data_IF_204297529477
#
_entry.id   IF_204297529477
#
_cell.length_a   1.000
_cell.length_b   1.000
_cell.length_c   1.000
_cell.angle_alpha   90.00
_cell.angle_beta   90.00
_cell.angle_gamma   90.00
#
_symmetry.space_group_name_H-M   'P 1'
#
loop_
_entity.id
_entity.type
_entity.pdbx_description
1 polymer ?
2 polymer ?
3 non-polymer ?
4 non-polymer ?
5 non-polymer ?
6 water ?
#
# COMPACT_ATOMS: atom_id res chain seq x y z
N UNK A 4 -10.06 -3.75 19.67
CA UNK A 4 -10.06 -4.79 18.58
C UNK A 4 -9.30 -4.24 17.34
N UNK A 5 -9.48 -2.95 17.01
CA UNK A 5 -8.87 -2.33 15.80
C UNK A 5 -7.63 -1.51 16.12
N UNK A 6 -6.51 -1.82 15.47
CA UNK A 6 -5.27 -1.04 15.67
C UNK A 6 -4.60 -0.76 14.33
N UNK A 7 -3.67 0.19 14.37
CA UNK A 7 -2.95 0.66 13.19
C UNK A 7 -1.46 0.48 13.41
N UNK A 8 -0.82 -0.18 12.45
CA UNK A 8 0.63 -0.37 12.41
C UNK A 8 1.17 0.28 11.14
N UNK A 9 2.28 1.01 11.27
CA UNK A 9 3.03 1.55 10.14
C UNK A 9 4.44 0.98 10.17
N UNK A 10 4.90 0.53 9.00
CA UNK A 10 6.21 -0.09 8.86
C UNK A 10 7.11 0.90 8.11
N UNK A 11 8.30 1.14 8.67
CA UNK A 11 9.24 2.08 8.06
C UNK A 11 10.65 1.51 8.12
N UNK A 12 11.53 2.10 7.33
CA UNK A 12 12.92 1.67 7.24
C UNK A 12 13.46 1.93 5.85
N UNK A 13 14.78 1.81 5.71
CA UNK A 13 15.44 2.16 4.46
C UNK A 13 14.86 1.44 3.26
N UNK A 14 14.98 2.07 2.10
CA UNK A 14 14.65 1.41 0.85
C UNK A 14 15.36 0.07 0.76
N UNK A 15 14.64 -0.93 0.28
CA UNK A 15 15.13 -2.28 0.04
C UNK A 15 15.45 -3.10 1.28
N UNK A 16 15.05 -2.65 2.47
CA UNK A 16 15.38 -3.37 3.71
C UNK A 16 14.42 -4.54 3.98
N UNK A 17 13.41 -4.74 3.13
CA UNK A 17 12.52 -5.90 3.21
C UNK A 17 11.11 -5.66 3.76
N UNK A 18 10.69 -4.40 3.84
CA UNK A 18 9.37 -4.08 4.40
C UNK A 18 8.21 -4.77 3.68
N UNK A 19 8.14 -4.57 2.38
CA UNK A 19 7.03 -5.11 1.58
C UNK A 19 7.00 -6.64 1.59
N UNK A 20 8.15 -7.26 1.38
CA UNK A 20 8.24 -8.72 1.46
C UNK A 20 7.80 -9.25 2.84
N UNK A 21 8.11 -8.54 3.92
CA UNK A 21 7.67 -8.95 5.25
C UNK A 21 6.13 -8.93 5.39
N UNK A 22 5.51 -7.87 4.89
CA UNK A 22 4.07 -7.77 4.87
C UNK A 22 3.44 -8.88 4.00
N UNK A 23 4.02 -9.10 2.82
CA UNK A 23 3.47 -10.11 1.89
C UNK A 23 3.49 -11.50 2.52
N UNK A 24 4.60 -11.86 3.14
CA UNK A 24 4.75 -13.18 3.76
C UNK A 24 3.85 -13.34 4.99
N UNK A 25 3.69 -12.27 5.76
CA UNK A 25 2.73 -12.26 6.86
C UNK A 25 1.27 -12.47 6.41
N UNK A 26 0.95 -11.96 5.21
CA UNK A 26 -0.37 -12.18 4.60
C UNK A 26 -0.57 -13.63 4.09
N UNK A 27 0.49 -14.44 4.21
CA UNK A 27 0.51 -15.89 3.91
C UNK A 27 0.68 -16.17 2.42
N UNK A 28 1.00 -15.13 1.64
CA UNK A 28 1.53 -15.32 0.29
C UNK A 28 2.94 -15.90 0.37
N UNK A 29 3.39 -16.51 -0.73
CA UNK A 29 4.77 -16.97 -0.81
C UNK A 29 5.67 -15.75 -0.90
N UNK A 30 6.94 -15.94 -0.56
CA UNK A 30 7.95 -14.92 -0.75
C UNK A 30 7.97 -14.55 -2.25
N UNK A 31 7.84 -13.26 -2.59
CA UNK A 31 7.80 -12.87 -4.00
C UNK A 31 9.16 -12.88 -4.67
N UNK A 32 9.23 -13.57 -5.82
CA UNK A 32 10.47 -13.69 -6.59
C UNK A 32 10.50 -12.76 -7.83
N UNK A 33 9.42 -12.74 -8.62
CA UNK A 33 9.38 -12.01 -9.89
C UNK A 33 8.58 -10.69 -9.82
N UNK A 34 7.41 -10.75 -9.19
CA UNK A 34 6.50 -9.61 -9.11
C UNK A 34 6.52 -9.03 -7.70
N UNK A 35 7.44 -8.10 -7.46
CA UNK A 35 7.61 -7.49 -6.13
C UNK A 35 6.97 -6.10 -6.12
N UNK A 36 5.80 -5.93 -5.47
CA UNK A 36 5.19 -4.61 -5.33
C UNK A 36 6.13 -3.62 -4.64
N UNK A 37 6.05 -2.35 -5.00
CA UNK A 37 6.81 -1.32 -4.35
C UNK A 37 6.24 -1.03 -2.93
N UNK A 38 4.92 -0.92 -2.86
CA UNK A 38 4.22 -0.73 -1.59
C UNK A 38 3.02 -1.67 -1.61
N UNK A 39 2.83 -2.42 -0.53
CA UNK A 39 1.77 -3.41 -0.42
C UNK A 39 0.44 -2.71 -0.23
N UNK A 40 -0.61 -3.16 -0.90
CA UNK A 40 -1.95 -2.56 -0.71
C UNK A 40 -2.57 -2.97 0.65
N UNK A 41 -3.71 -2.36 0.97
CA UNK A 41 -4.42 -2.59 2.23
C UNK A 41 -4.53 -4.04 2.60
N UNK A 42 -4.14 -4.35 3.83
CA UNK A 42 -4.28 -5.68 4.37
C UNK A 42 -4.38 -5.58 5.87
N UNK A 43 -5.53 -5.97 6.42
CA UNK A 43 -5.72 -6.04 7.85
C UNK A 43 -5.35 -7.45 8.29
N UNK A 44 -4.48 -7.53 9.29
CA UNK A 44 -4.05 -8.81 9.84
C UNK A 44 -4.89 -9.17 11.06
N UNK A 45 -5.35 -10.41 11.10
CA UNK A 45 -6.06 -10.94 12.26
C UNK A 45 -5.06 -11.63 13.17
N UNK A 46 -4.93 -11.12 14.38
CA UNK A 46 -3.92 -11.60 15.31
C UNK A 46 -4.56 -11.73 16.68
N UNK A 47 -4.32 -12.86 17.35
CA UNK A 47 -4.79 -13.05 18.72
C UNK A 47 -3.58 -13.22 19.62
N UNK A 48 -3.54 -12.45 20.71
CA UNK A 48 -2.50 -12.57 21.73
C UNK A 48 -3.16 -12.41 23.10
N UNK A 49 -2.76 -13.24 24.07
CA UNK A 49 -3.21 -13.13 25.47
C UNK A 49 -4.73 -12.96 25.59
N UNK A 50 -5.47 -13.77 24.83
CA UNK A 50 -6.92 -13.78 24.90
C UNK A 50 -7.65 -12.57 24.32
N UNK A 51 -6.98 -11.82 23.45
CA UNK A 51 -7.60 -10.65 22.79
C UNK A 51 -7.43 -10.74 21.27
N UNK A 52 -8.51 -10.48 20.55
CA UNK A 52 -8.52 -10.59 19.10
C UNK A 52 -8.24 -9.20 18.56
N UNK A 53 -7.29 -9.10 17.63
CA UNK A 53 -6.92 -7.81 17.06
C UNK A 53 -6.98 -7.83 15.55
N UNK A 54 -7.52 -6.74 15.00
CA UNK A 54 -7.52 -6.46 13.57
C UNK A 54 -6.49 -5.36 13.36
N UNK A 55 -5.31 -5.76 12.88
CA UNK A 55 -4.18 -4.85 12.78
C UNK A 55 -4.04 -4.38 11.34
N UNK A 56 -4.39 -3.12 11.11
CA UNK A 56 -4.25 -2.53 9.78
C UNK A 56 -2.78 -2.17 9.55
N UNK A 57 -2.20 -2.77 8.50
CA UNK A 57 -0.80 -2.61 8.20
C UNK A 57 -0.58 -1.60 7.09
N UNK A 58 0.20 -0.56 7.38
CA UNK A 58 0.50 0.50 6.42
C UNK A 58 1.96 0.40 5.96
N UNK A 59 2.16 -0.01 4.72
CA UNK A 59 3.45 -0.04 4.08
C UNK A 59 3.87 1.38 3.71
N UNK A 60 5.17 1.66 3.69
CA UNK A 60 5.67 2.98 3.28
C UNK A 60 6.85 2.82 2.36
N UNK A 61 7.11 3.87 1.57
CA UNK A 61 8.29 3.91 0.70
C UNK A 61 9.45 4.45 1.54
N UNK A 62 10.50 3.66 1.66
CA UNK A 62 11.67 3.99 2.46
C UNK A 62 12.66 4.97 1.90
N UNK A 63 12.65 5.18 0.58
CA UNK A 63 13.62 6.07 -0.06
C UNK A 63 13.40 7.53 0.32
N UNK A 64 14.52 8.26 0.47
CA UNK A 64 14.51 9.67 0.84
C UNK A 64 13.67 10.52 -0.12
N UNK A 65 13.64 10.13 -1.38
CA UNK A 65 12.83 10.82 -2.39
C UNK A 65 11.36 10.94 -2.04
N UNK A 66 10.85 10.04 -1.20
CA UNK A 66 9.45 10.02 -0.81
C UNK A 66 9.22 10.49 0.63
N UNK A 67 10.20 11.18 1.22
CA UNK A 67 10.06 11.72 2.56
C UNK A 67 8.82 12.59 2.72
N UNK A 68 8.53 13.42 1.72
CA UNK A 68 7.38 14.32 1.75
C UNK A 68 6.03 13.59 1.79
N UNK A 69 5.95 12.41 1.21
CA UNK A 69 4.71 11.61 1.21
C UNK A 69 4.45 10.85 2.50
N UNK A 70 5.51 10.44 3.19
CA UNK A 70 5.38 9.53 4.31
C UNK A 70 4.50 10.03 5.48
N UNK A 71 4.56 11.34 5.80
CA UNK A 71 3.70 11.86 6.87
C UNK A 71 2.22 11.60 6.72
N UNK A 72 1.73 11.39 5.49
CA UNK A 72 0.32 11.08 5.30
C UNK A 72 -0.07 9.71 5.89
N UNK A 73 0.92 8.82 6.07
CA UNK A 73 0.67 7.52 6.71
C UNK A 73 0.65 7.52 8.24
N UNK A 74 1.25 8.54 8.86
CA UNK A 74 1.53 8.52 10.29
C UNK A 74 0.38 8.78 11.29
N UNK A 75 -0.67 9.52 10.91
CA UNK A 75 -1.60 9.89 11.98
C UNK A 75 -2.32 8.70 12.66
N UNK A 76 -2.49 8.80 13.97
CA UNK A 76 -3.24 7.83 14.76
C UNK A 76 -2.69 6.39 14.69
N UNK A 77 -1.37 6.30 14.66
CA UNK A 77 -0.66 5.02 14.64
C UNK A 77 -0.56 4.44 16.07
N UNK A 78 -0.82 3.13 16.21
CA UNK A 78 -0.71 2.46 17.51
C UNK A 78 0.64 1.80 17.76
N UNK A 79 1.28 1.38 16.68
CA UNK A 79 2.62 0.80 16.78
C UNK A 79 3.41 1.01 15.48
N UNK A 80 4.72 1.23 15.62
CA UNK A 80 5.63 1.36 14.50
C UNK A 80 6.53 0.13 14.43
N UNK A 81 6.64 -0.49 13.25
CA UNK A 81 7.71 -1.45 12.97
C UNK A 81 8.82 -0.67 12.29
N UNK A 82 9.92 -0.46 12.98
CA UNK A 82 11.03 0.27 12.42
C UNK A 82 12.07 -0.78 12.04
N UNK A 83 12.34 -0.85 10.75
CA UNK A 83 13.16 -1.92 10.17
C UNK A 83 14.51 -1.50 9.66
N UNK A 84 15.45 -2.43 9.74
CA UNK A 84 16.71 -2.38 9.03
C UNK A 84 16.96 -3.80 8.50
N UNK A 85 17.96 -3.97 7.65
CA UNK A 85 18.34 -5.28 7.16
C UNK A 85 19.60 -5.74 7.88
N UNK A 86 19.62 -7.01 8.26
CA UNK A 86 20.76 -7.61 8.95
C UNK A 86 21.99 -7.66 8.01
N UNK A 87 21.76 -7.68 6.71
CA UNK A 87 22.84 -7.61 5.71
C UNK A 87 23.32 -6.20 5.38
N UNK A 88 22.86 -5.20 6.13
CA UNK A 88 23.17 -3.79 5.87
C UNK A 88 23.35 -3.02 7.16
N UNK A 89 24.59 -3.02 7.67
CA UNK A 89 24.98 -2.13 8.73
C UNK A 89 24.64 -0.65 8.46
N UNK A 90 24.71 -0.23 7.19
CA UNK A 90 24.31 1.13 6.81
C UNK A 90 22.84 1.39 7.16
N UNK A 91 21.96 0.42 6.87
CA UNK A 91 20.53 0.53 7.23
C UNK A 91 20.30 0.62 8.74
N UNK A 92 21.14 -0.06 9.53
CA UNK A 92 21.07 0.04 10.98
C UNK A 92 21.47 1.44 11.45
N UNK A 93 22.52 2.01 10.86
CA UNK A 93 22.96 3.36 11.26
C UNK A 93 21.90 4.42 10.94
N UNK A 94 21.06 4.18 9.93
CA UNK A 94 19.95 5.09 9.66
C UNK A 94 18.81 5.00 10.66
N UNK A 95 18.81 3.97 11.52
CA UNK A 95 17.82 3.88 12.60
C UNK A 95 17.88 5.14 13.50
N UNK A 96 19.01 5.39 14.19
CA UNK A 96 19.09 6.62 15.00
C UNK A 96 19.24 7.91 14.22
N UNK A 97 19.83 7.87 13.03
CA UNK A 97 20.06 9.10 12.26
C UNK A 97 18.81 9.62 11.58
N UNK A 98 18.00 8.73 11.00
CA UNK A 98 16.84 9.16 10.18
C UNK A 98 15.51 8.72 10.76
N UNK A 99 15.35 7.42 10.96
CA UNK A 99 14.02 6.88 11.27
C UNK A 99 13.53 7.25 12.66
N UNK A 100 14.40 7.20 13.65
CA UNK A 100 13.98 7.53 15.00
C UNK A 100 13.51 9.00 15.14
N UNK A 101 14.31 9.97 14.67
CA UNK A 101 13.86 11.36 14.71
C UNK A 101 12.55 11.59 13.93
N UNK A 102 12.41 10.93 12.79
CA UNK A 102 11.19 11.10 12.00
C UNK A 102 9.95 10.60 12.74
N UNK A 103 10.03 9.35 13.19
CA UNK A 103 8.90 8.71 13.87
C UNK A 103 8.57 9.40 15.18
N UNK A 104 9.60 9.82 15.92
CA UNK A 104 9.36 10.49 17.18
C UNK A 104 8.75 11.87 16.97
N UNK A 105 9.02 12.50 15.84
CA UNK A 105 8.38 13.77 15.48
C UNK A 105 6.90 13.62 15.07
N UNK A 106 6.61 12.69 14.16
CA UNK A 106 5.24 12.51 13.63
C UNK A 106 4.37 11.57 14.47
N UNK A 107 5.00 10.70 15.25
CA UNK A 107 4.29 9.70 16.07
C UNK A 107 4.82 9.75 17.50
N UNK A 108 4.71 10.93 18.13
CA UNK A 108 5.33 11.08 19.44
C UNK A 108 4.79 10.07 20.46
N UNK A 109 5.71 9.40 21.15
CA UNK A 109 5.38 8.40 22.16
C UNK A 109 4.59 7.18 21.67
N UNK A 110 4.54 6.94 20.36
CA UNK A 110 3.98 5.70 19.82
C UNK A 110 5.01 4.56 20.00
N UNK A 111 4.59 3.39 20.50
CA UNK A 111 5.52 2.26 20.68
C UNK A 111 6.25 1.87 19.41
N UNK A 112 7.54 1.53 19.56
CA UNK A 112 8.34 1.10 18.42
C UNK A 112 8.80 -0.32 18.65
N UNK A 113 8.66 -1.18 17.64
CA UNK A 113 9.37 -2.46 17.59
C UNK A 113 10.53 -2.28 16.62
N UNK A 114 11.75 -2.52 17.08
CA UNK A 114 12.90 -2.54 16.18
C UNK A 114 13.03 -3.93 15.55
N UNK A 115 13.08 -3.97 14.23
CA UNK A 115 13.02 -5.24 13.50
C UNK A 115 14.23 -5.37 12.59
N UNK A 116 14.99 -6.44 12.81
CA UNK A 116 16.07 -6.82 11.89
C UNK A 116 15.59 -7.78 10.82
N UNK A 117 15.53 -7.31 9.56
CA UNK A 117 15.06 -8.16 8.47
C UNK A 117 16.20 -8.96 7.83
N UNK A 118 15.79 -9.91 7.00
CA UNK A 118 16.69 -10.73 6.19
C UNK A 118 17.69 -11.49 7.08
N UNK A 119 17.19 -11.97 8.21
CA UNK A 119 17.98 -12.81 9.15
C UNK A 119 18.70 -14.00 8.48
N UNK A 120 18.10 -14.54 7.42
CA UNK A 120 18.72 -15.59 6.61
C UNK A 120 20.09 -15.22 6.02
N UNK A 121 20.37 -13.92 5.90
CA UNK A 121 21.63 -13.48 5.36
C UNK A 121 22.77 -13.34 6.36
N UNK A 122 22.49 -13.49 7.65
CA UNK A 122 23.54 -13.41 8.63
C UNK A 122 24.62 -14.48 8.38
N UNK A 123 24.17 -15.73 8.17
CA UNK A 123 25.09 -16.85 7.88
C UNK A 123 25.06 -17.20 6.39
N UNK A 124 25.23 -16.18 5.56
CA UNK A 124 25.27 -16.35 4.13
C UNK A 124 26.62 -15.91 3.60
N UNK A 125 27.27 -16.79 2.84
CA UNK A 125 28.64 -16.54 2.38
C UNK A 125 28.76 -15.31 1.47
N UNK A 126 27.92 -15.23 0.46
CA UNK A 126 27.95 -14.07 -0.44
C UNK A 126 27.84 -12.75 0.34
N UNK A 127 26.90 -12.70 1.29
CA UNK A 127 26.71 -11.51 2.12
C UNK A 127 27.96 -11.15 2.92
N UNK A 128 28.54 -12.15 3.59
CA UNK A 128 29.80 -11.99 4.33
C UNK A 128 30.91 -11.41 3.47
N UNK A 129 31.07 -11.99 2.28
CA UNK A 129 32.13 -11.62 1.38
C UNK A 129 31.93 -10.22 0.79
N UNK A 130 30.72 -9.92 0.34
CA UNK A 130 30.39 -8.55 -0.13
C UNK A 130 30.60 -7.53 0.98
N UNK A 131 30.05 -7.79 2.16
CA UNK A 131 30.20 -6.85 3.29
C UNK A 131 31.66 -6.61 3.70
N UNK A 132 32.44 -7.68 3.78
CA UNK A 132 33.87 -7.56 4.15
C UNK A 132 34.67 -6.65 3.21
N UNK A 133 34.29 -6.60 1.93
CA UNK A 133 34.89 -5.65 0.96
C UNK A 133 34.79 -4.18 1.37
N UNK A 134 33.82 -3.86 2.24
CA UNK A 134 33.68 -2.52 2.80
C UNK A 134 33.96 -2.53 4.30
N UNK A 135 34.74 -3.51 4.77
CA UNK A 135 35.05 -3.73 6.20
C UNK A 135 33.84 -3.84 7.14
N UNK A 136 32.75 -4.40 6.62
CA UNK A 136 31.55 -4.61 7.40
C UNK A 136 31.30 -6.07 7.53
N UNK A 137 30.39 -6.41 8.43
CA UNK A 137 29.86 -7.75 8.57
C UNK A 137 28.35 -7.68 8.92
N UNK A 138 27.65 -8.83 8.86
CA UNK A 138 26.22 -8.77 9.19
C UNK A 138 25.99 -8.26 10.61
N UNK A 139 24.87 -7.59 10.80
CA UNK A 139 24.53 -7.06 12.11
C UNK A 139 24.39 -8.24 13.06
N UNK A 140 25.00 -8.11 14.24
CA UNK A 140 24.93 -9.16 15.23
C UNK A 140 23.69 -8.91 16.06
N UNK A 141 23.10 -9.96 16.62
CA UNK A 141 21.90 -9.79 17.43
C UNK A 141 22.08 -8.80 18.58
N UNK A 142 23.26 -8.81 19.21
CA UNK A 142 23.61 -7.90 20.30
C UNK A 142 23.51 -6.43 19.90
N UNK A 143 23.93 -6.15 18.67
CA UNK A 143 23.90 -4.79 18.11
C UNK A 143 22.47 -4.31 17.86
N UNK A 144 21.63 -5.22 17.36
CA UNK A 144 20.20 -4.91 17.22
C UNK A 144 19.56 -4.59 18.55
N UNK A 145 19.82 -5.45 19.55
CA UNK A 145 19.33 -5.26 20.91
C UNK A 145 19.80 -3.95 21.53
N UNK A 146 21.08 -3.64 21.39
CA UNK A 146 21.61 -2.37 21.89
C UNK A 146 20.91 -1.16 21.24
N UNK A 147 20.68 -1.24 19.93
CA UNK A 147 20.03 -0.14 19.23
C UNK A 147 18.60 0.05 19.75
N UNK A 148 17.90 -1.06 19.95
CA UNK A 148 16.53 -1.04 20.45
C UNK A 148 16.49 -0.39 21.82
N UNK A 149 17.45 -0.72 22.69
CA UNK A 149 17.53 -0.08 23.99
C UNK A 149 17.81 1.40 23.87
N UNK A 150 18.74 1.75 23.00
CA UNK A 150 19.15 3.14 22.78
C UNK A 150 18.01 4.03 22.30
N UNK A 151 17.08 3.49 21.51
CA UNK A 151 16.00 4.30 20.98
C UNK A 151 14.71 4.22 21.82
N UNK A 152 14.69 3.38 22.84
CA UNK A 152 13.53 3.19 23.68
C UNK A 152 12.41 2.41 23.00
N UNK A 153 12.78 1.36 22.29
CA UNK A 153 11.83 0.46 21.65
C UNK A 153 11.16 -0.45 22.69
N UNK A 154 9.94 -0.86 22.38
CA UNK A 154 9.23 -1.90 23.15
C UNK A 154 10.04 -3.20 23.18
N UNK A 155 10.62 -3.54 22.02
CA UNK A 155 11.40 -4.76 21.88
C UNK A 155 12.14 -4.83 20.56
N UNK A 156 13.00 -5.84 20.46
CA UNK A 156 13.81 -6.12 19.28
C UNK A 156 13.43 -7.51 18.76
N UNK A 157 13.18 -7.62 17.47
CA UNK A 157 12.89 -8.91 16.84
C UNK A 157 13.65 -9.03 15.56
N UNK A 158 14.07 -10.25 15.24
CA UNK A 158 14.69 -10.58 13.97
C UNK A 158 13.81 -11.54 13.19
N UNK A 159 13.82 -11.39 11.88
CA UNK A 159 13.03 -12.26 11.01
C UNK A 159 13.62 -12.39 9.63
N UNK A 160 13.13 -13.40 8.92
CA UNK A 160 13.42 -13.60 7.51
C UNK A 160 12.11 -13.82 6.80
N UNK A 161 11.73 -12.87 5.95
CA UNK A 161 10.61 -13.07 5.04
C UNK A 161 10.86 -14.26 4.10
N UNK A 162 12.10 -14.42 3.67
CA UNK A 162 12.45 -15.49 2.74
C UNK A 162 12.18 -16.89 3.32
N UNK A 163 12.59 -17.13 4.56
CA UNK A 163 12.38 -18.44 5.22
C UNK A 163 11.13 -18.51 6.11
N UNK A 164 10.49 -17.37 6.35
CA UNK A 164 9.39 -17.18 7.32
C UNK A 164 9.83 -17.13 8.80
N UNK A 165 11.10 -17.39 9.09
CA UNK A 165 11.59 -17.44 10.45
C UNK A 165 11.35 -16.09 11.15
N UNK A 166 10.66 -16.14 12.29
CA UNK A 166 10.42 -14.95 13.11
C UNK A 166 9.27 -14.04 12.68
N UNK A 167 8.65 -14.30 11.53
CA UNK A 167 7.67 -13.37 10.95
C UNK A 167 6.41 -13.25 11.81
N UNK A 168 5.82 -14.38 12.20
CA UNK A 168 4.67 -14.32 13.07
C UNK A 168 5.01 -13.66 14.40
N UNK A 169 6.22 -13.86 14.89
CA UNK A 169 6.62 -13.32 16.20
C UNK A 169 6.74 -11.78 16.17
N UNK A 170 7.18 -11.26 15.05
CA UNK A 170 7.24 -9.80 14.82
C UNK A 170 5.86 -9.18 15.01
N UNK A 171 4.88 -9.76 14.33
CA UNK A 171 3.54 -9.21 14.35
C UNK A 171 2.80 -9.48 15.65
N UNK A 172 3.09 -10.60 16.32
CA UNK A 172 2.57 -10.82 17.68
C UNK A 172 3.06 -9.75 18.65
N UNK A 173 4.36 -9.48 18.63
CA UNK A 173 4.94 -8.46 19.51
C UNK A 173 4.37 -7.07 19.21
N UNK A 174 4.22 -6.75 17.92
CA UNK A 174 3.64 -5.47 17.51
C UNK A 174 2.21 -5.33 18.08
N UNK A 175 1.47 -6.43 18.05
CA UNK A 175 0.10 -6.41 18.55
C UNK A 175 0.12 -6.21 20.06
N UNK A 176 1.00 -6.91 20.78
CA UNK A 176 1.15 -6.66 22.22
C UNK A 176 1.51 -5.20 22.55
N UNK A 177 2.37 -4.60 21.74
CA UNK A 177 2.74 -3.20 21.89
C UNK A 177 1.62 -2.22 21.54
N UNK A 178 0.81 -2.59 20.55
CA UNK A 178 -0.35 -1.81 20.14
C UNK A 178 -1.47 -1.77 21.19
N UNK A 179 -1.60 -2.87 21.93
CA UNK A 179 -2.56 -2.94 23.03
C UNK A 179 -2.01 -2.19 24.25
N UNK B 15 -14.88 21.49 -16.79
CA UNK B 15 -13.69 20.58 -16.65
C UNK B 15 -13.83 19.79 -15.33
N UNK B 16 -12.74 19.15 -14.91
CA UNK B 16 -12.77 18.30 -13.72
C UNK B 16 -12.15 18.98 -12.50
N UNK B 17 -12.77 18.80 -11.34
CA UNK B 17 -12.19 19.26 -10.09
C UNK B 17 -10.96 18.44 -9.76
N UNK B 18 -9.93 19.11 -9.26
CA UNK B 18 -8.71 18.48 -8.77
C UNK B 18 -8.42 19.01 -7.38
N UNK B 19 -8.44 18.13 -6.37
CA UNK B 19 -8.07 18.50 -5.01
C UNK B 19 -6.55 18.52 -4.88
N UNK B 20 -5.98 19.67 -4.53
CA UNK B 20 -4.53 19.82 -4.46
C UNK B 20 -3.94 19.62 -3.06
N UNK B 21 -4.78 19.71 -2.02
CA UNK B 21 -4.31 19.58 -0.64
C UNK B 21 -5.37 18.98 0.27
N UNK B 22 -4.98 18.71 1.52
CA UNK B 22 -5.89 18.17 2.54
C UNK B 22 -7.15 19.02 2.72
N UNK B 23 -6.99 20.34 2.69
CA UNK B 23 -8.10 21.26 2.92
C UNK B 23 -9.16 21.10 1.84
N UNK B 24 -8.72 21.09 0.57
CA UNK B 24 -9.64 20.91 -0.56
C UNK B 24 -10.28 19.53 -0.58
N UNK B 25 -9.51 18.49 -0.26
CA UNK B 25 -10.03 17.13 -0.23
C UNK B 25 -11.09 16.93 0.87
N UNK B 26 -10.84 17.51 2.05
CA UNK B 26 -11.80 17.43 3.16
C UNK B 26 -13.10 18.17 2.86
N UNK B 27 -12.95 19.39 2.32
CA UNK B 27 -14.06 20.21 1.86
C UNK B 27 -14.96 19.44 0.92
N UNK B 28 -14.35 18.82 -0.10
CA UNK B 28 -15.08 18.04 -1.08
C UNK B 28 -15.70 16.78 -0.46
N UNK B 29 -14.91 16.11 0.39
CA UNK B 29 -15.37 14.96 1.17
C UNK B 29 -16.67 15.19 1.93
N UNK B 30 -16.76 16.28 2.70
CA UNK B 30 -17.96 16.62 3.47
C UNK B 30 -19.22 16.73 2.62
N UNK B 31 -19.07 17.18 1.38
CA UNK B 31 -20.19 17.31 0.45
C UNK B 31 -20.69 15.98 -0.13
N UNK B 32 -19.98 14.88 0.11
CA UNK B 32 -20.37 13.57 -0.46
C UNK B 32 -21.32 12.81 0.46
N UNK B 33 -22.15 11.97 -0.14
CA UNK B 33 -23.13 11.16 0.58
C UNK B 33 -22.43 10.24 1.57
N UNK B 34 -22.90 10.23 2.83
CA UNK B 34 -22.33 9.35 3.87
C UNK B 34 -23.32 8.52 4.71
N UNK B 35 -24.62 8.71 4.51
CA UNK B 35 -25.64 8.05 5.37
C UNK B 35 -26.03 6.66 4.86
N UNK B 36 -25.03 5.80 4.64
CA UNK B 36 -25.29 4.41 4.29
C UNK B 36 -25.88 3.66 5.49
N UNK B 37 -26.47 2.51 5.22
CA UNK B 37 -26.95 1.61 6.28
C UNK B 37 -25.77 0.87 6.94
N UNK B 38 -26.01 0.34 8.14
CA UNK B 38 -25.03 -0.46 8.87
C UNK B 38 -24.42 -1.56 7.99
N UNK B 39 -25.30 -2.28 7.30
CA UNK B 39 -24.87 -3.34 6.40
C UNK B 39 -24.03 -2.79 5.24
N UNK B 40 -24.43 -1.66 4.69
CA UNK B 40 -23.73 -1.03 3.56
C UNK B 40 -22.32 -0.58 3.97
N UNK B 41 -22.21 0.04 5.13
CA UNK B 41 -20.91 0.46 5.69
C UNK B 41 -19.98 -0.72 5.96
N UNK B 42 -20.54 -1.81 6.49
CA UNK B 42 -19.75 -3.00 6.80
C UNK B 42 -19.26 -3.66 5.54
N UNK B 43 -20.07 -3.61 4.47
CA UNK B 43 -19.67 -4.12 3.16
C UNK B 43 -18.51 -3.31 2.59
N UNK B 44 -18.66 -1.98 2.64
CA UNK B 44 -17.62 -1.05 2.14
C UNK B 44 -16.34 -1.22 2.98
N UNK B 45 -16.49 -1.17 4.29
CA UNK B 45 -15.34 -1.34 5.18
C UNK B 45 -14.67 -2.70 5.04
N UNK B 46 -15.42 -3.78 4.83
CA UNK B 46 -14.84 -5.10 4.63
C UNK B 46 -13.93 -5.13 3.41
N UNK B 47 -14.38 -4.54 2.29
CA UNK B 47 -13.55 -4.40 1.11
C UNK B 47 -12.21 -3.73 1.44
N UNK B 48 -12.25 -2.65 2.22
CA UNK B 48 -11.03 -1.89 2.50
C UNK B 48 -10.04 -2.68 3.36
N UNK B 49 -10.50 -3.71 4.07
CA UNK B 49 -9.61 -4.54 4.89
C UNK B 49 -8.66 -5.35 4.03
N UNK B 50 -9.12 -5.74 2.85
CA UNK B 50 -8.33 -6.51 1.88
C UNK B 50 -9.19 -6.66 0.63
N UNK B 51 -8.81 -5.97 -0.43
CA UNK B 51 -9.60 -5.98 -1.67
C UNK B 51 -9.34 -7.22 -2.52
N UNK B 52 -8.29 -7.97 -2.18
CA UNK B 52 -7.83 -9.05 -3.04
C UNK B 52 -8.89 -10.14 -3.28
N UNK B 53 -9.58 -10.60 -2.23
CA UNK B 53 -10.56 -11.67 -2.43
C UNK B 53 -11.75 -11.24 -3.30
N UNK B 54 -12.09 -9.96 -3.25
CA UNK B 54 -13.13 -9.39 -4.12
C UNK B 54 -12.65 -9.36 -5.54
N UNK B 55 -11.55 -8.63 -5.75
CA UNK B 55 -11.09 -8.31 -7.09
C UNK B 55 -10.50 -9.51 -7.84
N UNK B 56 -9.72 -10.35 -7.14
CA UNK B 56 -9.13 -11.51 -7.78
C UNK B 56 -10.22 -12.49 -8.24
N UNK B 57 -11.20 -12.71 -7.39
CA UNK B 57 -12.36 -13.56 -7.70
C UNK B 57 -13.15 -13.05 -8.91
N UNK B 58 -13.37 -11.74 -8.96
CA UNK B 58 -14.12 -11.12 -10.04
C UNK B 58 -13.38 -11.17 -11.35
N UNK B 59 -12.08 -10.91 -11.33
CA UNK B 59 -11.25 -11.04 -12.53
C UNK B 59 -11.18 -12.50 -13.01
N UNK B 60 -10.92 -13.42 -12.09
CA UNK B 60 -10.79 -14.86 -12.41
C UNK B 60 -12.06 -15.48 -13.00
N UNK B 61 -13.23 -15.02 -12.55
CA UNK B 61 -14.52 -15.57 -12.99
C UNK B 61 -15.31 -14.63 -13.90
N UNK B 62 -14.65 -13.64 -14.49
CA UNK B 62 -15.31 -12.70 -15.43
C UNK B 62 -16.59 -12.06 -14.88
N UNK B 63 -16.63 -11.85 -13.56
CA UNK B 63 -17.76 -11.22 -12.91
C UNK B 63 -18.92 -12.12 -12.54
N UNK B 64 -18.78 -13.43 -12.80
CA UNK B 64 -19.80 -14.40 -12.40
C UNK B 64 -19.56 -14.81 -10.94
N UNK B 65 -20.64 -14.76 -10.15
CA UNK B 65 -20.59 -14.91 -8.69
C UNK B 65 -20.88 -16.32 -8.16
N UNK B 66 -21.65 -17.12 -8.91
CA UNK B 66 -22.14 -18.42 -8.39
C UNK B 66 -21.04 -19.43 -8.05
N UNK B 67 -19.89 -19.29 -8.72
CA UNK B 67 -18.67 -20.09 -8.46
C UNK B 67 -18.30 -20.24 -6.98
N UNK B 68 -18.52 -19.18 -6.20
CA UNK B 68 -18.26 -19.19 -4.76
C UNK B 68 -19.38 -18.43 -4.05
N UNK B 69 -20.30 -19.16 -3.41
CA UNK B 69 -21.36 -18.56 -2.60
C UNK B 69 -20.92 -17.50 -1.58
N UNK B 70 -19.77 -17.70 -0.93
CA UNK B 70 -19.35 -16.74 0.10
C UNK B 70 -19.04 -15.35 -0.47
N UNK B 71 -18.31 -15.30 -1.59
CA UNK B 71 -17.96 -14.02 -2.21
C UNK B 71 -19.17 -13.44 -2.92
N UNK B 72 -20.01 -14.31 -3.48
CA UNK B 72 -21.28 -13.87 -4.09
C UNK B 72 -22.07 -12.96 -3.14
N UNK B 73 -22.17 -13.39 -1.90
CA UNK B 73 -22.95 -12.68 -0.89
C UNK B 73 -22.32 -11.34 -0.54
N UNK B 74 -20.99 -11.32 -0.41
CA UNK B 74 -20.25 -10.09 -0.06
C UNK B 74 -20.29 -9.11 -1.25
N UNK B 75 -20.07 -9.65 -2.45
CA UNK B 75 -20.06 -8.85 -3.66
C UNK B 75 -21.43 -8.20 -3.91
N UNK B 76 -22.51 -8.97 -3.78
CA UNK B 76 -23.86 -8.41 -3.89
C UNK B 76 -24.17 -7.35 -2.83
N UNK B 77 -23.68 -7.54 -1.60
CA UNK B 77 -23.90 -6.54 -0.53
C UNK B 77 -23.17 -5.19 -0.77
N UNK B 78 -21.95 -5.30 -1.27
CA UNK B 78 -21.17 -4.11 -1.65
C UNK B 78 -21.79 -3.40 -2.88
N UNK B 79 -22.14 -4.18 -3.90
CA UNK B 79 -22.79 -3.64 -5.12
C UNK B 79 -24.02 -2.81 -4.73
N UNK B 80 -24.79 -3.33 -3.77
CA UNK B 80 -26.01 -2.67 -3.29
C UNK B 80 -25.70 -1.32 -2.63
N UNK B 81 -24.63 -1.26 -1.85
CA UNK B 81 -24.21 0.00 -1.22
C UNK B 81 -23.79 1.02 -2.26
N UNK B 82 -23.00 0.57 -3.23
CA UNK B 82 -22.50 1.45 -4.30
C UNK B 82 -23.55 1.77 -5.38
N UNK B 83 -24.52 0.88 -5.61
CA UNK B 83 -25.62 1.13 -6.59
C UNK B 83 -26.78 1.98 -6.06
N UNK B 84 -26.75 2.28 -4.77
CA UNK B 84 -27.72 3.17 -4.13
C UNK B 84 -27.84 4.55 -4.80
N UNK B 85 -29.05 5.12 -4.75
CA UNK B 85 -29.40 6.37 -5.45
C UNK B 85 -28.49 7.56 -5.17
N UNK B 86 -28.18 7.77 -3.90
CA UNK B 86 -27.40 8.92 -3.45
C UNK B 86 -25.90 8.64 -3.58
N UNK B 87 -25.50 7.38 -3.68
CA UNK B 87 -24.09 6.98 -3.71
C UNK B 87 -23.44 7.33 -5.04
N UNK B 88 -23.21 8.61 -5.27
CA UNK B 88 -22.59 9.05 -6.52
C UNK B 88 -21.90 10.38 -6.40
N UNK B 89 -21.07 10.65 -7.37
CA UNK B 89 -20.28 11.86 -7.39
C UNK B 89 -21.12 12.97 -8.02
N UNK B 90 -21.30 14.06 -7.27
CA UNK B 90 -21.93 15.29 -7.74
C UNK B 90 -21.16 16.05 -8.84
N UNK B 91 -19.83 16.02 -8.74
CA UNK B 91 -18.95 16.79 -9.62
C UNK B 91 -18.25 15.95 -10.69
N UNK B 92 -17.73 16.63 -11.69
CA UNK B 92 -16.64 16.08 -12.49
C UNK B 92 -15.40 16.13 -11.61
N UNK B 93 -14.71 15.00 -11.48
CA UNK B 93 -13.54 14.98 -10.60
C UNK B 93 -12.44 14.03 -11.08
N UNK B 94 -11.20 14.47 -10.89
CA UNK B 94 -10.02 13.67 -11.18
C UNK B 94 -9.59 12.90 -9.94
N UNK B 95 -9.39 11.59 -10.11
CA UNK B 95 -8.91 10.75 -9.03
C UNK B 95 -7.73 9.88 -9.52
N UNK B 96 -7.01 9.32 -8.57
CA UNK B 96 -5.68 8.76 -8.84
C UNK B 96 -5.47 7.38 -8.22
N UNK B 97 -4.73 6.53 -8.93
CA UNK B 97 -4.17 5.34 -8.31
C UNK B 97 -2.84 4.96 -8.95
N UNK B 98 -2.02 4.29 -8.15
CA UNK B 98 -0.76 3.75 -8.61
C UNK B 98 -0.91 2.27 -8.82
N UNK B 99 -0.07 1.74 -9.71
CA UNK B 99 -0.09 0.31 -10.04
C UNK B 99 1.30 -0.20 -10.36
N UNK B 100 1.52 -1.48 -10.13
CA UNK B 100 2.72 -2.15 -10.60
C UNK B 100 2.59 -2.44 -12.09
N UNK B 101 3.73 -2.69 -12.73
CA UNK B 101 3.81 -2.78 -14.19
C UNK B 101 2.96 -3.91 -14.78
N UNK B 102 2.71 -4.95 -14.00
CA UNK B 102 1.94 -6.10 -14.48
C UNK B 102 0.45 -5.83 -14.63
N UNK B 103 -0.02 -4.62 -14.26
CA UNK B 103 -1.34 -4.14 -14.67
C UNK B 103 -1.51 -4.27 -16.20
N UNK B 104 -0.41 -4.14 -16.95
CA UNK B 104 -0.43 -4.29 -18.39
C UNK B 104 -0.20 -5.73 -18.89
N UNK B 105 -0.16 -6.70 -17.98
CA UNK B 105 0.09 -8.11 -18.32
C UNK B 105 1.26 -8.72 -17.57
N UNK B 106 1.14 -10.02 -17.27
CA UNK B 106 2.18 -10.74 -16.52
C UNK B 106 3.55 -10.83 -17.22
N UNK B 107 3.63 -10.49 -18.49
CA UNK B 107 4.93 -10.34 -19.18
C UNK B 107 5.76 -9.12 -18.74
N UNK B 108 5.13 -8.18 -18.04
CA UNK B 108 5.83 -7.02 -17.48
C UNK B 108 6.02 -7.16 -15.97
N UNK B 109 7.17 -6.71 -15.47
CA UNK B 109 7.40 -6.55 -14.04
C UNK B 109 8.08 -5.19 -13.80
N UNK B 110 8.39 -4.87 -12.55
CA UNK B 110 8.83 -3.51 -12.21
C UNK B 110 10.25 -3.10 -12.65
N UNK B 111 11.00 -4.03 -13.22
CA UNK B 111 12.30 -3.70 -13.82
C UNK B 111 12.15 -3.00 -15.18
N UNK B 112 10.90 -2.85 -15.66
CA UNK B 112 10.61 -1.96 -16.79
C UNK B 112 11.13 -0.54 -16.55
N UNK B 113 11.19 -0.12 -15.28
CA UNK B 113 11.90 1.09 -14.90
C UNK B 113 13.25 0.64 -14.33
N UNK B 114 14.33 1.10 -14.95
CA UNK B 114 15.68 0.77 -14.55
C UNK B 114 16.43 2.07 -14.39
N UNK B 115 16.98 2.31 -13.20
CA UNK B 115 17.65 3.57 -12.86
C UNK B 115 16.80 4.80 -13.19
N UNK B 116 15.52 4.73 -12.83
CA UNK B 116 14.58 5.81 -13.06
C UNK B 116 14.25 6.08 -14.53
N UNK B 117 14.53 5.13 -15.41
CA UNK B 117 14.20 5.29 -16.83
C UNK B 117 13.28 4.16 -17.27
N UNK B 118 12.20 4.52 -17.97
CA UNK B 118 11.28 3.52 -18.50
C UNK B 118 11.85 2.91 -19.78
N UNK B 119 11.89 1.58 -19.84
CA UNK B 119 12.25 0.84 -21.04
C UNK B 119 11.39 1.28 -22.23
N UNK B 120 11.99 1.97 -23.19
CA UNK B 120 11.21 2.47 -24.34
C UNK B 120 10.58 1.41 -25.23
N UNK B 121 11.27 0.30 -25.44
CA UNK B 121 10.71 -0.80 -26.22
C UNK B 121 9.46 -1.37 -25.58
N UNK B 122 9.55 -1.69 -24.29
CA UNK B 122 8.41 -2.24 -23.56
C UNK B 122 7.29 -1.19 -23.46
N UNK B 123 7.66 0.07 -23.21
CA UNK B 123 6.69 1.15 -23.16
C UNK B 123 5.91 1.23 -24.45
N UNK B 124 6.59 1.20 -25.59
CA UNK B 124 5.89 1.31 -26.87
C UNK B 124 4.95 0.12 -27.13
N UNK B 125 5.31 -1.09 -26.67
CA UNK B 125 4.39 -2.26 -26.73
C UNK B 125 3.15 -2.04 -25.92
N UNK B 126 3.34 -1.48 -24.73
CA UNK B 126 2.23 -1.16 -23.84
C UNK B 126 1.30 -0.11 -24.48
N UNK B 127 1.83 1.02 -24.95
CA UNK B 127 0.89 1.99 -25.53
C UNK B 127 0.28 1.46 -26.83
N UNK B 128 1.04 0.70 -27.63
CA UNK B 128 0.45 0.04 -28.81
C UNK B 128 -0.73 -0.86 -28.44
N UNK B 129 -0.61 -1.60 -27.35
CA UNK B 129 -1.67 -2.51 -26.91
C UNK B 129 -2.85 -1.86 -26.17
N UNK B 130 -2.59 -0.81 -25.38
CA UNK B 130 -3.63 -0.25 -24.50
C UNK B 130 -4.08 1.18 -24.76
N UNK B 131 -3.29 1.97 -25.50
CA UNK B 131 -3.68 3.37 -25.71
C UNK B 131 -4.89 3.38 -26.64
N UNK B 132 -5.93 4.07 -26.22
CA UNK B 132 -7.18 4.14 -26.97
C UNK B 132 -8.14 2.99 -26.71
N UNK B 133 -7.81 2.12 -25.76
CA UNK B 133 -8.63 0.94 -25.47
C UNK B 133 -9.76 1.28 -24.50
N UNK B 134 -10.96 0.82 -24.82
CA UNK B 134 -12.09 0.86 -23.87
C UNK B 134 -12.11 -0.52 -23.20
N UNK B 135 -12.21 -0.53 -21.89
CA UNK B 135 -12.19 -1.79 -21.13
C UNK B 135 -13.15 -1.76 -19.93
N UNK B 136 -13.61 -2.95 -19.55
CA UNK B 136 -14.52 -3.12 -18.43
C UNK B 136 -13.73 -3.80 -17.32
N UNK B 137 -13.69 -3.18 -16.16
CA UNK B 137 -12.99 -3.77 -15.02
C UNK B 137 -13.93 -4.64 -14.22
N UNK B 138 -13.62 -5.94 -14.12
CA UNK B 138 -14.44 -6.89 -13.38
C UNK B 138 -14.40 -6.62 -11.88
N UNK B 139 -13.24 -6.25 -11.35
CA UNK B 139 -13.15 -5.84 -9.95
C UNK B 139 -13.62 -4.43 -9.67
N UNK B 140 -13.55 -4.03 -8.41
CA UNK B 140 -13.88 -2.67 -8.01
C UNK B 140 -12.63 -1.83 -8.29
N UNK B 141 -12.80 -0.52 -8.34
CA UNK B 141 -11.66 0.39 -8.56
C UNK B 141 -11.47 1.33 -7.37
N UNK B 142 -10.38 1.12 -6.62
CA UNK B 142 -9.98 2.01 -5.52
C UNK B 142 -9.14 3.17 -6.07
N UNK B 143 -9.53 4.38 -5.71
CA UNK B 143 -8.83 5.60 -6.12
C UNK B 143 -8.68 6.54 -4.94
N UNK B 144 -7.84 7.56 -5.09
CA UNK B 144 -7.80 8.67 -4.15
C UNK B 144 -8.06 9.99 -4.85
N UNK B 145 -8.72 10.90 -4.13
CA UNK B 145 -8.92 12.27 -4.61
C UNK B 145 -7.66 13.14 -4.41
N UNK B 146 -6.68 12.60 -3.72
CA UNK B 146 -5.42 13.28 -3.56
C UNK B 146 -4.28 12.53 -4.22
N UNK B 147 -3.55 13.23 -5.07
CA UNK B 147 -2.48 12.61 -5.79
C UNK B 147 -1.39 12.07 -4.87
N UNK B 148 -1.16 12.76 -3.76
CA UNK B 148 -0.12 12.37 -2.80
C UNK B 148 -0.52 11.26 -1.83
N UNK B 149 -1.81 10.95 -1.76
CA UNK B 149 -2.41 10.23 -0.61
C UNK B 149 -2.15 8.73 -0.52
N UNK B 150 -1.86 8.09 -1.65
CA UNK B 150 -1.32 6.74 -1.64
C UNK B 150 0.18 6.86 -1.59
N UNK B 151 0.85 5.89 -2.19
CA UNK B 151 2.22 6.06 -2.64
C UNK B 151 2.22 5.88 -4.15
N UNK B 152 1.14 6.40 -4.78
CA UNK B 152 0.93 6.28 -6.22
C UNK B 152 2.02 7.00 -7.01
N UNK B 153 2.64 8.01 -6.41
CA UNK B 153 3.83 8.63 -7.00
C UNK B 153 5.07 7.69 -6.94
N UNK B 154 5.08 6.77 -5.99
CA UNK B 154 6.14 5.77 -5.89
C UNK B 154 6.05 4.67 -6.95
N UNK B 155 4.83 4.27 -7.31
CA UNK B 155 4.63 3.13 -8.20
C UNK B 155 4.99 3.41 -9.64
N UNK B 156 5.32 2.36 -10.41
CA UNK B 156 5.73 2.59 -11.80
C UNK B 156 4.67 3.15 -12.74
N UNK B 157 3.39 2.93 -12.42
CA UNK B 157 2.28 3.35 -13.29
C UNK B 157 1.36 4.19 -12.45
N UNK B 158 1.02 5.38 -12.92
CA UNK B 158 0.06 6.22 -12.23
C UNK B 158 -1.08 6.49 -13.17
N UNK B 159 -2.30 6.27 -12.69
CA UNK B 159 -3.48 6.51 -13.49
C UNK B 159 -4.28 7.66 -12.94
N UNK B 160 -4.70 8.55 -13.83
CA UNK B 160 -5.68 9.56 -13.53
C UNK B 160 -6.97 9.11 -14.19
N UNK B 161 -8.02 8.97 -13.38
CA UNK B 161 -9.37 8.73 -13.85
C UNK B 161 -10.14 10.03 -13.84
N UNK B 162 -10.67 10.40 -15.01
CA UNK B 162 -11.62 11.50 -15.15
C UNK B 162 -13.01 10.94 -14.88
N UNK B 163 -13.56 11.27 -13.73
CA UNK B 163 -14.83 10.72 -13.25
C UNK B 163 -15.96 11.77 -13.41
N UNK B 164 -16.86 11.51 -14.35
CA UNK B 164 -17.97 12.42 -14.64
C UNK B 164 -19.03 12.41 -13.56
N UNK B 165 -19.64 13.58 -13.31
CA UNK B 165 -20.75 13.71 -12.33
C UNK B 165 -21.84 12.67 -12.60
N UNK B 166 -22.43 12.19 -11.51
CA UNK B 166 -23.38 11.08 -11.56
C UNK B 166 -22.76 9.68 -11.50
N UNK B 167 -21.43 9.57 -11.60
CA UNK B 167 -20.80 8.26 -11.50
C UNK B 167 -21.02 7.73 -10.07
N UNK B 168 -21.40 6.47 -9.97
CA UNK B 168 -21.67 5.87 -8.67
C UNK B 168 -20.35 5.57 -7.93
N UNK B 169 -20.43 5.58 -6.61
CA UNK B 169 -19.27 5.22 -5.78
C UNK B 169 -19.42 5.69 -4.36
N UNK B 170 -18.37 5.46 -3.56
CA UNK B 170 -18.39 5.85 -2.17
C UNK B 170 -17.09 6.55 -1.83
N UNK B 171 -17.20 7.67 -1.13
CA UNK B 171 -16.04 8.36 -0.54
C UNK B 171 -15.83 7.84 0.88
N UNK B 172 -14.60 7.47 1.21
CA UNK B 172 -14.32 6.92 2.53
C UNK B 172 -13.07 7.57 3.09
N UNK B 173 -13.21 8.22 4.23
CA UNK B 173 -12.05 8.75 4.95
C UNK B 173 -12.19 8.74 6.46
N UNK B 174 -12.96 7.79 6.98
CA UNK B 174 -13.27 7.69 8.41
C UNK B 174 -13.45 6.22 8.79
N UNK B 175 -13.22 5.88 10.06
CA UNK B 175 -13.15 4.48 10.47
C UNK B 175 -14.44 3.67 10.28
N UNK B 176 -15.59 4.33 10.30
CA UNK B 176 -16.87 3.65 10.00
C UNK B 176 -16.95 3.11 8.56
N UNK B 177 -16.20 3.74 7.64
CA UNK B 177 -16.21 3.36 6.23
C UNK B 177 -14.93 2.68 5.73
N UNK B 178 -13.82 2.84 6.44
CA UNK B 178 -12.58 2.23 5.99
C UNK B 178 -11.66 1.89 7.16
N UNK B 179 -10.97 0.76 7.03
CA UNK B 179 -9.98 0.32 8.02
C UNK B 179 -8.72 1.16 7.90
N UNK B 180 -8.60 1.92 6.80
CA UNK B 180 -7.49 2.82 6.54
C UNK B 180 -7.94 4.27 6.34
N UNK B 181 -8.47 4.91 7.40
CA UNK B 181 -8.77 6.33 7.24
C UNK B 181 -7.53 7.15 6.99
N UNK B 182 -7.71 8.20 6.19
CA UNK B 182 -6.63 9.07 5.76
C UNK B 182 -6.12 8.76 4.38
N UNK B 183 -6.84 7.94 3.62
CA UNK B 183 -6.51 7.66 2.22
C UNK B 183 -7.35 8.48 1.24
N UNK B 184 -8.34 9.21 1.74
CA UNK B 184 -9.20 10.07 0.92
C UNK B 184 -9.71 9.28 -0.28
N UNK B 185 -10.25 8.09 0.00
CA UNK B 185 -10.60 7.11 -1.00
C UNK B 185 -11.94 7.40 -1.66
N UNK B 186 -11.96 7.27 -2.98
CA UNK B 186 -13.21 7.12 -3.76
C UNK B 186 -13.21 5.73 -4.37
N UNK B 187 -14.14 4.91 -3.91
CA UNK B 187 -14.32 3.56 -4.39
C UNK B 187 -15.35 3.59 -5.53
N UNK B 188 -14.97 3.07 -6.69
CA UNK B 188 -15.88 2.96 -7.84
C UNK B 188 -16.43 1.54 -7.97
N UNK B 189 -17.67 1.41 -8.47
CA UNK B 189 -18.32 0.09 -8.59
C UNK B 189 -17.59 -0.87 -9.51
N UNK B 190 -17.83 -2.16 -9.32
CA UNK B 190 -17.35 -3.16 -10.22
C UNK B 190 -18.02 -3.00 -11.58
N UNK B 191 -17.44 -3.64 -12.59
CA UNK B 191 -17.88 -3.51 -13.98
C UNK B 191 -17.92 -2.05 -14.47
N UNK B 192 -17.07 -1.19 -13.92
CA UNK B 192 -16.93 0.17 -14.45
C UNK B 192 -16.21 0.05 -15.80
N UNK B 193 -16.72 0.81 -16.79
CA UNK B 193 -16.14 0.86 -18.13
C UNK B 193 -15.31 2.15 -18.21
N UNK B 194 -14.06 2.04 -18.66
CA UNK B 194 -13.26 3.24 -18.93
C UNK B 194 -12.52 3.18 -20.26
N UNK B 195 -12.21 4.36 -20.78
CA UNK B 195 -11.44 4.52 -21.98
C UNK B 195 -10.08 5.08 -21.59
N UNK B 196 -9.03 4.36 -21.97
CA UNK B 196 -7.65 4.83 -21.84
C UNK B 196 -7.42 5.83 -22.98
N UNK B 197 -7.39 7.12 -22.65
CA UNK B 197 -7.15 8.16 -23.65
C UNK B 197 -5.68 8.27 -24.04
N UNK B 198 -4.80 8.17 -23.06
CA UNK B 198 -3.37 8.39 -23.28
C UNK B 198 -2.54 7.57 -22.33
N UNK B 199 -1.48 6.95 -22.85
CA UNK B 199 -0.44 6.35 -22.05
C UNK B 199 0.86 7.04 -22.42
N UNK B 200 1.53 7.62 -21.42
CA UNK B 200 2.70 8.45 -21.69
C UNK B 200 3.69 8.36 -20.55
N UNK B 201 4.86 8.97 -20.75
CA UNK B 201 5.91 8.97 -19.73
C UNK B 201 6.03 10.38 -19.22
N UNK B 202 6.26 10.52 -17.91
CA UNK B 202 6.54 11.84 -17.35
C UNK B 202 7.63 11.73 -16.32
N UNK B 203 8.46 12.78 -16.23
CA UNK B 203 9.49 12.93 -15.21
C UNK B 203 8.88 13.57 -13.96
N UNK B 204 9.03 12.90 -12.82
CA UNK B 204 8.72 13.52 -11.54
C UNK B 204 9.81 14.56 -11.30
N UNK B 205 9.41 15.78 -10.94
CA UNK B 205 10.38 16.85 -10.73
C UNK B 205 11.17 16.67 -9.42
N UNK B 206 10.52 16.13 -8.39
CA UNK B 206 11.16 15.88 -7.10
C UNK B 206 12.21 14.76 -7.17
N UNK B 207 11.78 13.58 -7.63
CA UNK B 207 12.64 12.38 -7.67
C UNK B 207 13.53 12.29 -8.92
N UNK B 208 13.15 13.00 -9.98
CA UNK B 208 13.86 13.00 -11.28
C UNK B 208 13.86 11.63 -12.02
N UNK B 209 12.89 10.77 -11.69
CA UNK B 209 12.73 9.46 -12.32
C UNK B 209 11.51 9.50 -13.24
N UNK B 210 11.49 8.63 -14.25
CA UNK B 210 10.32 8.49 -15.12
C UNK B 210 9.26 7.62 -14.49
N UNK B 211 8.01 7.91 -14.83
CA UNK B 211 6.87 7.09 -14.45
C UNK B 211 6.00 6.94 -15.68
N UNK B 212 5.34 5.79 -15.81
CA UNK B 212 4.31 5.62 -16.83
C UNK B 212 3.02 6.25 -16.29
N UNK B 213 2.39 7.09 -17.09
CA UNK B 213 1.20 7.80 -16.77
C UNK B 213 0.09 7.35 -17.68
N UNK B 214 -1.11 7.20 -17.11
CA UNK B 214 -2.29 6.78 -17.85
C UNK B 214 -3.40 7.80 -17.60
N UNK B 215 -4.03 8.28 -18.68
CA UNK B 215 -5.25 9.09 -18.56
C UNK B 215 -6.40 8.23 -19.03
N UNK B 216 -7.35 7.97 -18.12
CA UNK B 216 -8.52 7.18 -18.41
C UNK B 216 -9.75 7.99 -18.09
N UNK B 217 -10.81 7.78 -18.88
CA UNK B 217 -12.08 8.48 -18.67
C UNK B 217 -13.19 7.47 -18.36
N UNK B 218 -13.94 7.72 -17.29
CA UNK B 218 -15.01 6.79 -16.85
C UNK B 218 -16.23 7.08 -17.72
N UNK B 219 -16.78 6.02 -18.32
CA UNK B 219 -17.85 6.10 -19.30
C UNK B 219 -19.18 5.56 -18.77
X LIG C 1 11.07 -0.02 -0.51
X LIG C 1 11.85 -1.43 -0.11
X LIG C 1 12.29 0.68 -1.88
X LIG C 1 9.71 -0.33 -1.19
X LIG C 1 10.99 1.02 0.67
X LIG C 1 11.27 -2.55 0.87
X LIG C 1 11.72 -2.27 2.28
X LIG C 1 9.76 -2.77 0.61
X LIG C 1 11.42 -5.14 -0.33
X LIG C 1 10.55 -5.88 0.56
X LIG C 1 11.00 -4.80 -1.73
X LIG C 1 12.09 -3.86 0.42
X LIG C 1 12.76 -6.04 -0.47
X LIG C 1 13.86 -5.60 -1.26
X LIG C 1 14.71 -6.77 -1.71
X LIG C 1 15.14 -7.55 -0.58
X LIG C 1 13.95 -7.68 -2.65
X LIG C 1 14.84 -7.99 -3.75
X LIG C 1 13.68 -8.92 -1.83
X LIG C 1 13.75 -10.12 -2.58
X LIG C 1 14.80 -8.91 -0.79
X LIG C 1 14.33 -9.48 0.47
X LIG C 1 13.26 -9.09 1.18
X LIG C 1 13.12 -9.80 2.29
X LIG C 1 14.16 -10.64 2.34
X LIG C 1 14.61 -11.72 3.24
X LIG C 1 13.98 -11.98 4.29
X LIG C 1 15.72 -12.39 2.91
X LIG C 1 16.41 -12.15 1.78
X LIG C 1 17.50 -12.89 1.52
X LIG C 1 16.05 -11.20 0.88
X LIG C 1 14.94 -10.46 1.11
X LIG D 1 8.33 -1.73 -0.54
X LIG E 1 -7.59 0.61 12.36
X LIG E 1 -8.32 -0.07 11.34
X LIG E 1 -8.41 1.78 12.92
X LIG E 1 -8.77 2.74 11.90
X LIG F 1 -19.58 9.29 -3.60
X LIG F 1 -18.71 10.45 -3.49
X LIG F 1 -20.56 9.21 -2.41
X LIG F 1 -19.75 9.03 -1.15
#
# INVERSE_FOLDING_TARGET
MAAIRKKLVIVGDGACGKTCLLIVNSKDQFPEVYVPTVFENYVADIEVDGKQVELALWDTAGQEDYDRLRPLSYPDTDVILMCFSIDSPDSLENIPEKWTPEVKHFCPNVPIILVGNKKDLRNDEHTRRELAKMKQEPVKPEEGRDMANRIGAFGYMECSAKTKDGVREVFEMATRAAL
GNIPTKPKDCNNVDKYKLCTNKEEADAWGKKQFNKWSKEEKSAIRDYTKNARPYNEFLRMHAGKLDSDPTMKKKIESLDKALNRKEAKVNDNIKVYRGDDAWIFGKEYDNSIIKNGKVDREKFKEIQKKFQGKTTTEFGYISTSILIDAGYAKTRPVMTEFKVGSGTHGAYMNSDDLTAYPGQYELLLPRNTVYKIEKIYIAIDNNTQKEQIKVEATIK
GSP PG O3B S1G O2G O3G PB O1B O2B PA O1A O2A O3A O5' C5' C4' O4' C3' O3' C2' O2' C1' N9 C8 N7 C5 C6 O6 N1 C2 N2 N3 C4
MG MG
EDO C1 O1 C2 O2
EDO C1 O1 C2 O2
#
